data_IF_919695413191
#
_entry.id   IF_919695413191
#
_cell.length_a   1.000
_cell.length_b   1.000
_cell.length_c   1.000
_cell.angle_alpha   90.00
_cell.angle_beta   90.00
_cell.angle_gamma   90.00
#
_symmetry.space_group_name_H-M   'P 1'
#
loop_
_entity.id
_entity.type
_entity.pdbx_description
1 polymer ?
#
# COMPACT_ATOMS: atom_id res chain seq x y z
N UNK A 1 6.44 69.74 68.90
CA UNK A 1 4.73 69.04 68.63
C UNK A 1 5.17 69.10 67.36
N UNK A 2 4.61 67.96 67.02
CA UNK A 2 4.75 67.88 65.37
C UNK A 2 4.69 66.44 64.98
N UNK A 3 3.86 65.62 65.22
CA UNK A 3 4.04 64.19 64.67
C UNK A 3 2.52 63.77 63.44
N UNK A 4 2.74 63.91 62.01
CA UNK A 4 1.56 63.71 61.51
C UNK A 4 1.36 62.20 61.66
N UNK A 5 -0.24 62.58 61.82
CA UNK A 5 -0.99 61.51 61.60
C UNK A 5 -1.69 61.15 60.00
N UNK A 6 -1.04 60.12 59.76
CA UNK A 6 -1.30 59.11 58.17
C UNK A 6 -2.07 58.10 58.85
N UNK A 7 -3.69 59.21 58.19
CA UNK A 7 -4.90 58.06 57.57
C UNK A 7 -5.06 57.05 57.09
N UNK A 8 -5.21 55.67 57.77
CA UNK A 8 -5.64 54.37 57.11
C UNK A 8 -7.06 54.70 56.20
N UNK A 9 -7.12 54.26 55.05
CA UNK A 9 -8.51 53.85 54.49
C UNK A 9 -8.92 52.81 55.17
N UNK A 10 -10.17 52.95 55.21
CA UNK A 10 -10.70 51.18 55.65
C UNK A 10 -11.16 50.48 54.42
N UNK A 11 -11.44 48.61 54.68
CA UNK A 11 -11.87 48.19 53.87
C UNK A 11 -12.58 48.01 53.24
N UNK A 12 -12.76 47.75 52.03
CA UNK A 12 -14.03 47.25 51.45
C UNK A 12 -13.56 46.00 50.85
N UNK A 13 -14.10 44.99 50.92
CA UNK A 13 -13.95 43.53 50.23
C UNK A 13 -14.89 43.76 48.83
N UNK A 14 -13.79 43.58 48.07
CA UNK A 14 -13.98 43.41 46.54
C UNK A 14 -14.70 42.53 46.65
N UNK A 15 -16.14 41.82 46.24
CA UNK A 15 -16.46 40.84 45.87
C UNK A 15 -16.19 40.30 44.73
N UNK A 16 -15.22 39.20 44.47
CA UNK A 16 -14.56 38.62 43.44
C UNK A 16 -15.46 37.63 43.54
N UNK A 17 -16.32 37.76 42.57
CA UNK A 17 -17.16 36.33 42.51
C UNK A 17 -16.21 35.37 41.90
N UNK A 18 -15.78 34.54 42.43
CA UNK A 18 -15.25 33.65 41.38
C UNK A 18 -16.25 32.64 40.91
N UNK A 19 -16.17 32.27 39.63
CA UNK A 19 -17.12 32.47 38.36
C UNK A 19 -16.80 30.15 38.58
N UNK A 20 -17.65 29.54 38.97
CA UNK A 20 -17.09 28.36 39.33
C UNK A 20 -17.45 27.96 37.88
N UNK A 21 -16.29 27.91 36.97
CA UNK A 21 -16.91 27.09 35.61
C UNK A 21 -17.41 25.87 35.51
N UNK A 22 -18.65 25.54 35.27
CA UNK A 22 -19.55 24.90 35.38
C UNK A 22 -19.33 24.19 34.02
N UNK A 23 -18.56 23.26 34.21
CA UNK A 23 -18.29 21.68 33.36
C UNK A 23 -19.46 21.53 32.60
N UNK A 24 -20.24 21.72 31.72
CA UNK A 24 -21.68 21.32 30.60
C UNK A 24 -21.25 19.50 30.90
N UNK A 25 -22.52 19.12 31.87
CA UNK A 25 -22.67 17.40 31.82
C UNK A 25 -22.51 17.10 30.31
N UNK A 26 -21.99 16.41 29.89
CA UNK A 26 -22.09 14.78 29.07
C UNK A 26 -23.52 14.23 28.84
N UNK A 27 -23.92 14.49 27.27
CA UNK A 27 -25.23 14.30 27.48
C UNK A 27 -25.77 12.49 26.15
N UNK A 28 -26.26 12.29 27.26
CA UNK A 28 -27.20 10.74 26.33
C UNK A 28 -27.80 10.69 25.35
N UNK A 29 -27.42 10.67 24.15
CA UNK A 29 -27.91 10.50 22.96
C UNK A 29 -28.93 9.17 22.37
N UNK A 30 -30.43 9.19 22.14
CA UNK A 30 -30.98 8.31 21.88
C UNK A 30 -30.83 7.34 20.67
N UNK A 31 -29.83 8.03 20.12
CA UNK A 31 -29.21 6.42 19.24
C UNK A 31 -27.80 5.98 19.80
N UNK A 32 -27.73 5.84 21.28
CA UNK A 32 -26.97 5.12 22.24
C UNK A 32 -25.47 6.00 22.26
N UNK A 33 -25.19 7.01 21.67
CA UNK A 33 -24.47 7.77 21.38
C UNK A 33 -24.01 8.92 22.90
N UNK A 34 -23.07 8.94 23.29
CA UNK A 34 -22.61 9.87 24.60
C UNK A 34 -22.11 11.14 23.83
N UNK A 35 -22.95 12.47 23.44
CA UNK A 35 -21.83 13.55 23.51
C UNK A 35 -21.49 14.38 24.76
N UNK A 36 -19.84 14.13 24.39
CA UNK A 36 -18.91 14.71 25.75
C UNK A 36 -18.43 16.21 24.68
N UNK A 37 -18.79 17.28 25.92
CA UNK A 37 -18.18 18.81 25.98
C UNK A 37 -16.81 18.35 25.95
N UNK A 38 -16.16 19.22 24.56
CA UNK A 38 -14.54 19.05 24.74
C UNK A 38 -14.21 20.56 24.60
N UNK A 39 -13.50 21.03 25.52
CA UNK A 39 -12.98 22.65 25.65
C UNK A 39 -11.06 22.48 24.93
N UNK A 40 -11.62 23.32 23.57
CA UNK A 40 -9.78 23.52 22.43
C UNK A 40 -9.54 24.34 22.79
N UNK A 41 -8.24 24.38 23.67
CA UNK A 41 -7.29 25.43 24.26
C UNK A 41 -7.14 26.71 23.29
N UNK A 42 -7.48 27.93 23.86
CA UNK A 42 -7.46 28.93 22.97
C UNK A 42 -6.08 29.22 22.57
N UNK A 43 -5.44 30.04 21.36
CA UNK A 43 -4.69 30.64 21.18
C UNK A 43 -4.67 31.54 21.88
N UNK A 44 -3.48 32.33 22.19
CA UNK A 44 -3.15 33.61 22.97
C UNK A 44 -2.87 34.78 22.20
N UNK A 45 -3.51 34.47 21.23
CA UNK A 45 -3.01 35.49 19.65
C UNK A 45 -4.71 36.25 19.76
N UNK A 46 -5.67 35.93 20.01
CA UNK A 46 -7.45 36.19 19.69
C UNK A 46 -7.38 36.45 21.25
N UNK A 47 -8.07 37.42 21.25
CA UNK A 47 -8.87 37.99 22.62
C UNK A 47 -9.84 36.91 22.89
N UNK A 48 -9.80 36.78 24.21
CA UNK A 48 -10.51 35.56 24.61
C UNK A 48 -12.55 36.03 24.24
N UNK A 49 -12.40 35.75 23.33
CA UNK A 49 -14.10 35.48 22.60
C UNK A 49 -14.45 34.25 23.38
N UNK A 50 -15.71 33.86 23.82
CA UNK A 50 -15.87 32.59 24.83
C UNK A 50 -15.31 31.38 24.43
N UNK A 51 -15.11 30.44 25.39
CA UNK A 51 -14.85 28.84 25.27
C UNK A 51 -15.06 28.52 24.59
N UNK A 52 -14.68 27.99 23.18
CA UNK A 52 -15.29 27.39 21.97
C UNK A 52 -15.36 25.94 22.07
N UNK A 53 -16.53 24.99 22.25
CA UNK A 53 -16.66 23.90 22.80
C UNK A 53 -16.58 23.22 21.48
N UNK A 54 -16.07 22.06 21.14
CA UNK A 54 -16.31 20.79 20.48
C UNK A 54 -17.18 19.60 21.11
N UNK A 55 -17.67 19.22 20.12
CA UNK A 55 -18.58 18.12 21.05
C UNK A 55 -18.04 16.79 19.53
N UNK A 56 -17.40 15.41 20.73
CA UNK A 56 -17.21 14.80 20.39
C UNK A 56 -18.53 13.84 21.07
N UNK A 57 -18.74 12.52 20.10
CA UNK A 57 -19.67 11.53 19.94
C UNK A 57 -19.01 10.08 20.14
N UNK A 58 -19.25 9.43 21.04
CA UNK A 58 -18.64 8.87 21.56
C UNK A 58 -19.98 7.02 22.27
N UNK A 59 -19.86 6.08 21.79
CA UNK A 59 -20.36 4.79 21.51
C UNK A 59 -19.56 3.32 21.97
N UNK A 60 -20.11 2.17 22.26
CA UNK A 60 -19.49 1.08 22.46
C UNK A 60 -19.37 0.80 21.32
N UNK A 61 -18.70 -0.09 21.23
CA UNK A 61 -18.46 -0.46 19.36
C UNK A 61 -18.99 -1.55 19.43
N UNK A 62 -19.95 -1.38 18.52
CA UNK A 62 -20.91 -2.93 18.22
C UNK A 62 -20.27 -3.39 17.13
N UNK A 63 -19.42 -4.86 17.16
CA UNK A 63 -18.98 -5.83 15.93
C UNK A 63 -20.21 -6.15 15.68
N UNK A 64 -20.33 -6.29 14.10
CA UNK A 64 -21.06 -6.79 13.58
C UNK A 64 -21.31 -8.41 13.50
N UNK A 65 -21.77 -8.80 14.06
CA UNK A 65 -21.56 -10.69 14.77
C UNK A 65 -22.56 -11.59 14.06
N UNK A 66 -23.20 -10.85 12.76
CA UNK A 66 -24.53 -11.58 12.59
C UNK A 66 -24.46 -11.57 10.76
N UNK A 67 -23.72 -12.61 10.13
CA UNK A 67 -23.22 -13.08 8.87
C UNK A 67 -21.77 -13.17 7.78
N UNK A 68 -21.60 -13.83 8.46
CA UNK A 68 -20.58 -14.64 7.66
C UNK A 68 -19.65 -15.00 7.87
N UNK A 69 -19.91 -16.73 8.71
CA UNK A 69 -19.29 -17.19 9.73
C UNK A 69 -18.44 -18.87 9.28
N UNK A 70 -18.66 -18.15 7.53
CA UNK A 70 -18.19 -19.57 6.34
C UNK A 70 -17.61 -19.08 5.32
N UNK A 71 -16.09 -18.48 5.24
CA UNK A 71 -15.79 -18.43 4.10
C UNK A 71 -14.50 -17.66 4.58
N UNK A 72 -13.36 -18.58 3.36
CA UNK A 72 -11.53 -18.04 3.38
C UNK A 72 -10.71 -17.65 5.02
N UNK A 73 -10.46 -18.83 5.27
CA UNK A 73 -9.05 -18.99 5.63
C UNK A 73 -8.13 -17.70 4.79
N UNK A 74 -7.03 -17.70 5.60
CA UNK A 74 -5.82 -16.48 4.72
C UNK A 74 -6.02 -15.33 5.14
N UNK A 75 -6.63 -14.45 5.94
CA UNK A 75 -6.28 -13.15 6.42
C UNK A 75 -6.79 -12.94 7.94
N UNK A 76 -6.13 -12.95 8.61
CA UNK A 76 -5.56 -12.10 10.02
C UNK A 76 -6.96 -11.01 9.78
N UNK A 77 -8.36 -11.19 10.38
CA UNK A 77 -8.87 -10.43 10.14
C UNK A 77 -8.72 -9.83 11.56
N UNK A 78 -8.79 -8.30 11.27
CA UNK A 78 -8.55 -6.75 12.42
C UNK A 78 -9.56 -6.97 13.16
N UNK A 79 -10.07 -8.42 14.28
CA UNK A 79 -11.34 -8.10 15.05
C UNK A 79 -11.21 -7.49 16.09
N UNK A 80 -12.04 -6.11 15.71
CA UNK A 80 -12.24 -5.37 16.81
C UNK A 80 -13.21 -6.02 17.81
N UNK A 81 -12.62 -6.10 19.07
CA UNK A 81 -13.24 -6.98 20.08
C UNK A 81 -14.44 -5.82 20.98
N UNK A 82 -15.83 -5.94 21.05
CA UNK A 82 -16.78 -4.81 21.08
C UNK A 82 -16.60 -4.53 22.29
N UNK A 83 -16.02 -5.52 23.47
CA UNK A 83 -16.03 -5.51 24.87
C UNK A 83 -15.12 -4.52 25.82
N UNK A 84 -14.37 -4.70 24.82
CA UNK A 84 -12.64 -2.89 25.20
C UNK A 84 -12.87 -2.40 24.27
N UNK A 85 -13.23 -2.24 22.98
CA UNK A 85 -13.26 -1.14 21.81
C UNK A 85 -14.63 -0.08 21.92
N UNK A 86 -13.94 1.26 22.37
CA UNK A 86 -14.81 2.61 22.22
C UNK A 86 -15.06 2.71 20.91
N UNK A 87 -15.77 3.45 20.09
CA UNK A 87 -15.99 4.32 18.99
C UNK A 87 -15.86 5.49 19.16
N UNK A 88 -15.08 6.32 18.98
CA UNK A 88 -14.97 8.30 18.99
C UNK A 88 -15.44 8.66 17.35
N UNK A 89 -16.27 9.79 17.57
CA UNK A 89 -16.63 10.42 16.32
C UNK A 89 -16.55 11.65 16.35
N UNK A 90 -16.00 12.32 15.51
CA UNK A 90 -16.05 14.20 15.35
C UNK A 90 -14.76 14.30 16.43
N UNK A 91 -13.52 13.38 15.83
CA UNK A 91 -12.37 13.96 16.46
C UNK A 91 -11.58 15.11 16.19
N UNK A 92 -11.04 16.33 16.83
CA UNK A 92 -10.42 17.21 16.87
C UNK A 92 -9.09 16.80 15.62
N UNK A 93 -9.03 17.43 14.85
CA UNK A 93 -7.93 17.21 13.43
C UNK A 93 -6.53 16.93 13.96
N UNK A 94 -6.23 17.44 15.43
CA UNK A 94 -4.75 17.68 15.87
C UNK A 94 -5.01 16.17 16.75
N UNK A 95 -5.80 15.38 17.01
CA UNK A 95 -5.87 14.36 17.49
C UNK A 95 -5.09 13.54 16.84
N UNK A 96 -3.48 12.96 18.06
CA UNK A 96 -3.08 11.96 17.78
C UNK A 96 -2.88 10.40 18.69
N UNK A 97 -2.58 9.41 18.30
CA UNK A 97 -2.76 8.56 19.32
C UNK A 97 -1.88 8.59 20.62
N UNK A 98 -0.81 9.27 20.83
CA UNK A 98 -0.58 9.06 21.66
C UNK A 98 -1.38 10.50 22.46
N UNK A 99 -1.98 11.33 21.72
CA UNK A 99 -3.08 12.51 22.59
C UNK A 99 -3.57 11.20 23.04
N UNK A 100 -4.48 10.46 22.95
CA UNK A 100 -5.44 9.97 23.40
C UNK A 100 -5.17 9.01 24.63
N UNK A 101 -3.66 8.28 24.15
CA UNK A 101 -3.27 7.73 25.63
C UNK A 101 -3.22 8.36 26.66
N UNK A 102 -2.40 10.00 26.37
CA UNK A 102 -2.59 10.81 27.74
C UNK A 102 -4.34 11.07 28.42
N UNK A 103 -4.75 11.18 27.66
CA UNK A 103 -6.51 11.43 27.74
C UNK A 103 -7.20 10.87 28.27
N UNK A 104 -7.28 9.91 28.25
CA UNK A 104 -7.81 8.42 28.55
C UNK A 104 -6.67 7.32 29.92
N UNK A 105 -5.52 7.78 30.08
CA UNK A 105 -4.01 7.88 31.07
C UNK A 105 -4.77 6.93 32.40
N UNK A 106 -5.95 8.28 32.85
CA UNK A 106 -6.87 7.59 34.71
C UNK A 106 -7.59 6.07 34.42
N UNK A 107 -8.02 6.52 33.14
CA UNK A 107 -8.84 4.94 32.80
C UNK A 107 -8.28 3.77 32.87
N UNK A 108 -6.97 3.72 31.80
CA UNK A 108 -6.28 2.68 32.03
C UNK A 108 -5.47 2.83 30.63
N UNK A 109 -4.71 1.48 30.85
CA UNK A 109 -3.99 1.47 29.47
C UNK A 109 -4.62 1.03 28.07
N UNK A 110 -4.29 1.71 26.75
CA UNK A 110 -4.92 1.68 25.76
C UNK A 110 -4.01 0.34 24.91
N UNK A 111 -4.20 -0.68 24.34
CA UNK A 111 -3.95 -1.67 23.16
C UNK A 111 -3.19 -1.01 22.13
N UNK A 112 -4.22 -0.65 21.60
CA UNK A 112 -4.33 0.18 20.14
C UNK A 112 -5.46 1.44 19.90
N UNK A 113 -5.10 1.92 18.55
CA UNK A 113 -5.63 2.92 18.37
C UNK A 113 -5.97 3.02 16.72
N UNK A 114 -7.32 2.58 16.18
CA UNK A 114 -7.01 2.85 14.96
C UNK A 114 -8.30 3.65 14.59
N UNK A 115 -7.50 4.67 13.52
CA UNK A 115 -8.05 5.79 13.27
C UNK A 115 -8.87 5.28 11.61
N UNK A 116 -10.16 5.62 11.50
CA UNK A 116 -10.71 5.44 10.30
C UNK A 116 -9.41 6.29 9.07
N UNK A 117 -8.78 5.77 8.43
CA UNK A 117 -7.89 6.69 7.20
C UNK A 117 -8.54 6.11 6.33
N UNK A 118 -8.77 7.16 4.91
CA UNK A 118 -9.68 6.39 3.67
C UNK A 118 -7.90 6.47 3.35
N UNK A 119 -7.16 5.64 2.87
CA UNK A 119 -6.17 5.17 2.05
C UNK A 119 -6.88 4.31 1.35
N UNK A 120 -6.63 4.74 -0.21
CA UNK A 120 -7.21 3.63 -1.22
C UNK A 120 -6.24 2.50 -1.23
N UNK A 121 -6.41 1.10 -1.37
CA UNK A 121 -5.75 0.45 -1.42
C UNK A 121 -5.01 -0.25 -2.82
N UNK A 122 -4.71 1.11 -3.86
CA UNK A 122 -3.93 0.85 -5.02
C UNK A 122 -2.47 1.23 -4.69
N UNK A 123 -2.22 1.91 -3.67
CA UNK A 123 -0.94 2.44 -3.39
C UNK A 123 0.34 1.38 -2.76
N UNK A 124 -0.26 0.00 -1.81
CA UNK A 124 0.28 -0.44 -1.04
C UNK A 124 1.50 -1.37 -2.16
N UNK A 125 0.38 -1.78 -3.23
CA UNK A 125 1.56 -3.12 -3.83
C UNK A 125 2.06 -2.14 -4.87
N UNK A 126 2.19 -1.13 -5.45
CA UNK A 126 3.45 -0.36 -6.57
C UNK A 126 4.19 0.15 -4.88
N UNK A 127 4.22 0.44 -3.82
CA UNK A 127 4.92 0.91 -2.46
C UNK A 127 6.14 -0.14 -2.35
N UNK A 128 5.50 -1.93 -2.13
CA UNK A 128 6.27 -2.59 -2.41
C UNK A 128 7.60 -2.80 -3.22
N UNK A 129 6.83 -2.70 -4.32
CA UNK A 129 7.77 -3.11 -5.38
C UNK A 129 8.59 -1.79 -5.42
N UNK A 130 8.36 -0.23 -5.45
CA UNK A 130 9.04 0.60 -5.43
C UNK A 130 10.48 0.66 -4.86
N UNK A 131 10.28 -0.12 -3.63
CA UNK A 131 10.98 -0.44 -2.62
C UNK A 131 12.69 -1.33 -2.82
N UNK A 132 11.82 -1.86 -3.93
CA UNK A 132 12.62 -3.38 -4.33
C UNK A 132 13.01 -3.99 -3.27
N UNK A 133 11.38 -4.32 -2.90
CA UNK A 133 11.42 -5.80 -2.22
C UNK A 133 10.68 -6.80 -2.89
N UNK A 134 11.09 -7.34 -3.72
CA UNK A 134 10.99 -8.42 -5.11
C UNK A 134 11.09 -9.34 -4.17
N UNK A 135 9.96 -10.62 -4.27
CA UNK A 135 10.46 -11.86 -3.12
C UNK A 135 11.84 -12.47 -3.79
N UNK A 136 12.41 -11.56 -2.31
CA UNK A 136 14.20 -12.32 -2.35
C UNK A 136 13.54 -13.88 -1.70
N UNK A 137 13.93 -14.61 -2.25
CA UNK A 137 14.65 -15.96 -1.98
C UNK A 137 14.47 -16.59 -0.64
N UNK A 138 13.43 -17.31 -0.15
CA UNK A 138 13.19 -17.98 0.44
C UNK A 138 13.63 -19.68 0.10
N UNK A 139 14.92 -19.88 -0.19
CA UNK A 139 15.50 -20.84 -0.62
C UNK A 139 15.89 -22.00 0.60
N UNK A 140 14.78 -22.76 1.11
CA UNK A 140 15.29 -23.71 2.07
C UNK A 140 14.20 -24.34 1.98
N UNK A 141 14.25 -24.94 1.18
CA UNK A 141 13.63 -26.43 0.69
C UNK A 141 14.75 -27.83 0.77
N UNK A 142 14.52 -28.40 1.81
CA UNK A 142 15.36 -29.92 2.34
C UNK A 142 15.45 -30.45 1.27
N UNK A 143 17.10 -30.61 1.04
CA UNK A 143 17.24 -31.64 0.13
C UNK A 143 18.04 -32.83 1.44
N UNK A 144 17.08 -33.69 1.64
CA UNK A 144 17.76 -34.84 2.15
C UNK A 144 18.05 -36.11 1.43
N UNK A 145 18.46 -36.31 0.83
CA UNK A 145 19.40 -37.95 0.76
C UNK A 145 20.84 -38.05 0.13
N UNK A 146 21.26 -38.93 0.53
CA UNK A 146 22.77 -39.56 -0.41
C UNK A 146 23.85 -39.72 0.42
N UNK A 147 24.02 -40.39 1.36
CA UNK A 147 25.47 -41.13 1.77
C UNK A 147 25.59 -42.25 0.79
N UNK A 148 26.59 -42.15 0.34
CA UNK A 148 27.86 -43.38 0.13
C UNK A 148 29.38 -43.03 -0.68
N UNK A 149 30.23 -43.29 0.51
CA UNK A 149 31.65 -43.86 0.58
C UNK A 149 32.47 -43.62 -1.36
N UNK A 150 33.46 -43.19 -1.11
CA UNK A 150 34.64 -43.47 -1.48
C UNK A 150 35.68 -42.90 -1.00
N UNK A 151 36.93 -43.07 -0.79
CA UNK A 151 37.97 -43.08 -0.28
C UNK A 151 39.42 -43.31 -0.99
N UNK A 152 40.68 -42.55 -0.18
CA UNK A 152 41.94 -43.35 -1.13
C UNK A 152 42.63 -41.88 -1.74
N UNK A 153 43.62 -41.53 -2.52
CA UNK A 153 44.81 -41.68 -1.78
C UNK A 153 45.67 -40.33 -2.27
N UNK A 154 46.14 -39.69 -2.02
CA UNK A 154 47.49 -39.14 -1.85
C UNK A 154 48.67 -38.19 -1.26
N UNK A 155 49.47 -38.72 -0.23
CA UNK A 155 50.14 -37.49 0.59
C UNK A 155 51.07 -36.36 0.44
N UNK A 156 51.73 -35.71 1.11
CA UNK A 156 52.71 -35.23 1.83
C UNK A 156 53.36 -33.97 0.50
N UNK A 157 53.42 -32.39 1.46
CA UNK A 157 54.32 -31.69 1.75
C UNK A 157 54.35 -30.98 3.10
N UNK A 158 55.35 -30.84 4.13
CA UNK A 158 55.44 -29.91 5.10
C UNK A 158 55.54 -28.78 4.42
N UNK A 159 55.60 -27.14 4.88
CA UNK A 159 56.78 -26.24 5.27
C UNK A 159 55.78 -25.43 6.05
N UNK A 160 56.55 -24.90 7.63
CA UNK A 160 55.89 -24.41 8.35
C UNK A 160 56.26 -22.63 8.16
N UNK A 161 55.26 -22.00 8.32
CA UNK A 161 55.11 -20.14 8.21
C UNK A 161 54.01 -19.29 8.59
N UNK A 162 54.06 -19.41 10.12
CA UNK A 162 53.90 -17.89 10.79
C UNK A 162 52.30 -17.55 10.49
N UNK A 163 51.18 -17.95 11.80
CA UNK A 163 50.59 -16.81 12.18
C UNK A 163 50.13 -15.29 11.52
N UNK A 164 49.12 -15.23 10.68
CA UNK A 164 48.88 -14.28 9.83
C UNK A 164 46.62 -14.23 9.87
N UNK A 165 46.69 -13.37 11.27
CA UNK A 165 45.00 -13.98 11.77
C UNK A 165 44.28 -12.56 10.84
N UNK A 166 44.03 -13.00 9.29
CA UNK A 166 43.41 -11.95 8.55
C UNK A 166 41.58 -12.14 9.21
N UNK A 167 41.56 -11.57 9.97
CA UNK A 167 40.05 -11.20 10.08
C UNK A 167 38.94 -11.03 8.66
N UNK A 168 38.91 -12.03 8.42
CA UNK A 168 37.64 -11.91 7.23
C UNK A 168 36.60 -10.79 7.88
N UNK A 169 36.38 -9.62 7.93
CA UNK A 169 35.18 -8.68 8.26
C UNK A 169 34.16 -9.19 7.58
N UNK A 170 33.11 -10.05 7.80
CA UNK A 170 31.81 -10.30 7.69
C UNK A 170 30.96 -8.64 7.65
N UNK A 171 31.88 -7.65 6.39
CA UNK A 171 30.44 -6.53 6.51
C UNK A 171 29.30 -7.49 5.24
N UNK A 172 28.45 -6.95 5.96
CA UNK A 172 27.62 -7.82 5.81
C UNK A 172 27.18 -6.22 4.55
N UNK A 173 27.45 -6.39 3.34
CA UNK A 173 26.85 -5.68 2.10
C UNK A 173 25.53 -6.03 2.23
N UNK A 174 24.66 -5.67 2.56
CA UNK A 174 22.95 -5.59 2.23
C UNK A 174 23.35 -5.60 0.52
N UNK A 175 22.54 -7.24 0.75
CA UNK A 175 22.51 -7.62 -1.04
C UNK A 175 21.72 -6.64 -1.68
N UNK A 176 22.39 -5.81 -2.84
CA UNK A 176 22.08 -4.49 -3.28
C UNK A 176 20.67 -4.93 -4.05
N UNK A 177 19.53 -5.21 -3.41
CA UNK A 177 18.31 -5.30 -4.81
C UNK A 177 18.62 -5.26 -6.43
N UNK A 178 18.67 -6.04 -6.98
CA UNK A 178 18.76 -5.87 -8.42
C UNK A 178 18.01 -4.95 -9.02
N UNK A 179 17.08 -4.24 -9.16
CA UNK A 179 15.64 -3.53 -8.71
C UNK A 179 16.34 -2.12 -8.61
N UNK A 180 16.86 -1.18 -9.37
CA UNK A 180 17.35 -0.14 -8.87
C UNK A 180 16.27 0.97 -7.64
N UNK A 181 16.24 1.57 -6.24
CA UNK A 181 15.07 1.91 -5.47
C UNK A 181 15.23 3.18 -5.98
N UNK A 182 13.83 3.78 -5.90
CA UNK A 182 13.24 5.23 -6.05
C UNK A 182 13.92 6.44 -4.93
N UNK A 183 14.54 7.69 -5.51
CA UNK A 183 14.56 8.04 -4.55
C UNK A 183 13.80 9.05 -3.94
N UNK A 184 12.81 9.05 -2.70
CA UNK A 184 11.53 9.75 -2.87
C UNK A 184 11.63 11.05 -2.52
N UNK A 185 10.59 12.35 -3.34
CA UNK A 185 10.24 13.31 -2.88
C UNK A 185 10.38 13.54 -1.17
N UNK A 186 10.65 14.40 -0.64
CA UNK A 186 9.99 14.70 0.63
C UNK A 186 8.77 14.71 0.41
N UNK A 187 8.02 14.45 1.50
CA UNK A 187 6.43 14.27 1.98
C UNK A 187 5.76 15.71 1.73
N UNK A 188 4.99 15.98 1.03
CA UNK A 188 4.09 17.72 0.61
C UNK A 188 3.39 17.60 2.44
N UNK A 189 3.41 16.77 3.46
CA UNK A 189 2.99 17.40 4.30
C UNK A 189 4.24 17.52 5.48
N UNK A 190 4.54 18.60 5.60
CA UNK A 190 5.22 18.93 6.90
C UNK A 190 5.54 17.97 8.10
N UNK A 191 4.26 17.49 8.34
CA UNK A 191 4.22 17.15 9.60
C UNK A 191 4.86 15.12 9.35
N UNK A 192 4.80 14.78 8.41
CA UNK A 192 5.43 13.38 7.97
C UNK A 192 6.50 13.56 7.21
N UNK A 193 7.04 14.53 7.02
CA UNK A 193 8.59 15.34 6.88
C UNK A 193 9.48 15.36 8.17
N UNK A 194 8.51 15.36 9.19
CA UNK A 194 9.34 15.52 10.73
C UNK A 194 8.97 14.12 11.19
N UNK A 195 8.70 13.44 10.81
CA UNK A 195 8.01 11.91 11.48
C UNK A 195 7.07 12.01 12.49
N UNK A 196 6.08 12.69 12.20
CA UNK A 196 4.77 12.84 12.87
C UNK A 196 3.92 12.67 12.09
N UNK A 197 2.24 12.20 12.79
CA UNK A 197 1.10 11.68 12.22
C UNK A 197 0.23 13.26 11.68
N UNK A 198 0.22 12.60 10.36
CA UNK A 198 -0.47 13.93 9.97
C UNK A 198 -2.06 14.43 10.76
N UNK A 199 -2.62 15.70 9.93
CA UNK A 199 -3.86 16.21 10.69
C UNK A 199 -5.24 15.14 10.08
N UNK A 200 -5.51 14.25 11.11
CA UNK A 200 -6.98 14.06 11.08
C UNK A 200 -7.92 14.77 9.94
N UNK A 201 -8.70 14.50 8.81
CA UNK A 201 -9.70 14.81 8.03
C UNK A 201 -10.76 15.00 9.26
N UNK A 202 -11.42 16.04 8.49
CA UNK A 202 -12.84 16.46 9.64
C UNK A 202 -13.82 15.37 9.66
N UNK A 203 -14.30 15.59 10.76
CA UNK A 203 -15.25 14.64 11.07
C UNK A 203 -14.47 13.14 11.05
N UNK A 204 -13.53 13.27 11.38
CA UNK A 204 -12.56 11.59 11.60
C UNK A 204 -13.40 10.75 13.00
N UNK A 205 -13.02 9.60 12.82
CA UNK A 205 -14.01 8.37 14.11
C UNK A 205 -12.52 7.85 14.12
N UNK A 206 -12.54 7.37 15.57
CA UNK A 206 -11.33 6.39 15.45
C UNK A 206 -11.96 5.24 16.68
N UNK A 207 -11.33 4.36 16.47
CA UNK A 207 -11.79 2.87 17.48
C UNK A 207 -10.63 2.94 18.29
N UNK A 208 -10.89 3.19 19.96
CA UNK A 208 -9.73 3.02 20.76
C UNK A 208 -10.05 1.52 21.19
N UNK A 209 -8.95 0.73 21.07
CA UNK A 209 -9.31 -0.53 21.80
C UNK A 209 -8.26 -0.40 23.60
N UNK A 210 -9.02 -0.62 24.98
CA UNK A 210 -8.46 -0.67 25.77
C UNK A 210 -7.79 -2.21 25.70
N UNK A 211 -6.78 -2.27 26.75
CA UNK A 211 -6.05 -3.59 27.29
C UNK A 211 -7.43 -4.31 27.76
N UNK A 212 -7.99 -3.86 28.70
CA UNK A 212 -9.01 -4.56 29.94
C UNK A 212 -9.97 -4.58 29.64
N UNK A 213 -11.14 -4.60 29.91
CA UNK A 213 -12.72 -4.73 30.01
C UNK A 213 -13.20 -3.37 30.76
N UNK A 214 -12.47 -3.71 32.59
CA UNK A 214 -12.74 -2.91 33.55
C UNK A 214 -12.08 -1.56 33.23
N UNK A 215 -10.76 -1.23 31.98
CA UNK A 215 -10.39 -0.05 31.76
C UNK A 215 -11.22 0.92 30.50
N UNK A 216 -12.14 0.34 29.92
CA UNK A 216 -13.19 0.12 29.13
C UNK A 216 -14.11 0.98 29.82
N UNK A 217 -14.69 0.83 30.95
CA UNK A 217 -15.88 0.94 31.89
C UNK A 217 -15.51 2.07 32.51
N UNK A 218 -14.10 2.00 33.64
CA UNK A 218 -13.42 3.29 33.63
C UNK A 218 -13.58 4.38 32.69
N UNK A 219 -12.95 4.39 31.62
CA UNK A 219 -12.77 4.96 30.66
C UNK A 219 -14.58 6.10 30.23
N UNK A 220 -15.75 4.99 29.91
CA UNK A 220 -17.09 5.40 29.61
C UNK A 220 -17.66 6.38 30.68
N UNK A 221 -17.04 6.13 32.25
CA UNK A 221 -17.45 6.79 33.26
C UNK A 221 -16.86 7.93 33.41
N UNK A 222 -15.02 8.05 32.95
CA UNK A 222 -14.25 9.12 33.06
C UNK A 222 -15.23 10.10 31.96
N UNK A 223 -15.81 9.99 30.80
CA UNK A 223 -16.46 10.40 29.57
C UNK A 223 -17.92 11.20 30.24
N UNK A 224 -18.13 10.64 31.28
CA UNK A 224 -19.82 10.89 31.55
C UNK A 224 -19.18 11.98 32.55
N UNK A 225 -18.58 12.23 33.59
CA UNK A 225 -17.92 13.19 34.46
C UNK A 225 -17.41 14.23 33.49
N UNK A 226 -16.80 14.71 32.32
CA UNK A 226 -16.36 15.22 31.66
C UNK A 226 -14.54 15.23 31.46
N UNK A 227 -14.18 15.15 30.48
CA UNK A 227 -12.95 15.36 30.25
C UNK A 227 -11.82 16.58 29.67
N UNK A 228 -11.27 16.72 30.39
CA UNK A 228 -10.08 17.87 29.80
C UNK A 228 -9.35 17.72 28.32
N UNK A 229 -9.89 18.24 28.16
CA UNK A 229 -9.05 17.80 26.49
C UNK A 229 -7.26 18.98 26.78
N UNK A 230 -6.75 18.13 26.39
CA UNK A 230 -5.04 18.74 26.75
C UNK A 230 -4.72 19.00 24.84
N UNK A 231 -3.59 19.62 25.09
CA UNK A 231 -2.77 19.80 23.64
C UNK A 231 -2.10 18.57 23.26
N UNK A 232 -2.38 17.58 22.39
CA UNK A 232 -1.44 16.71 21.68
C UNK A 232 0.00 17.16 21.95
N UNK A 233 0.40 17.88 22.05
CA UNK A 233 2.21 18.39 22.15
C UNK A 233 2.56 19.02 23.30
N UNK A 234 1.42 19.55 24.33
CA UNK A 234 1.58 19.78 25.65
C UNK A 234 2.94 19.79 26.50
N UNK A 235 3.08 18.30 26.69
CA UNK A 235 4.71 17.53 27.16
C UNK A 235 6.03 18.34 26.45
N UNK A 236 5.58 17.90 25.44
CA UNK A 236 6.84 18.32 24.13
C UNK A 236 7.27 19.94 24.09
N UNK A 237 5.69 20.90 24.23
CA UNK A 237 6.26 21.96 24.48
C UNK A 237 6.67 22.72 25.98
N UNK A 238 6.44 21.80 26.50
CA UNK A 238 6.36 22.22 27.72
C UNK A 238 8.13 21.84 28.37
N UNK A 239 8.79 20.92 27.61
CA UNK A 239 10.43 20.67 28.03
C UNK A 239 11.07 21.39 26.92
N UNK A 240 10.29 21.82 25.76
CA UNK A 240 10.99 22.73 24.96
C UNK A 240 11.32 24.16 25.66
N UNK A 241 10.12 24.60 26.11
CA UNK A 241 10.45 26.02 26.99
C UNK A 241 11.52 25.78 28.00
N UNK A 242 11.12 24.65 28.46
CA UNK A 242 12.08 24.43 29.82
C UNK A 242 13.29 24.48 29.04
N UNK A 243 14.09 23.75 28.04
CA UNK A 243 14.85 23.81 27.25
C UNK A 243 15.63 25.06 27.27
N UNK A 244 14.90 26.30 26.52
CA UNK A 244 15.24 27.01 25.79
C UNK A 244 15.43 28.27 27.27
N UNK A 245 14.85 28.14 28.48
CA UNK A 245 14.95 29.25 29.20
C UNK A 245 16.35 28.48 29.92
N UNK A 246 16.62 27.16 30.14
CA UNK A 246 18.10 27.16 30.68
C UNK A 246 19.74 27.31 29.88
N UNK A 247 19.29 27.86 28.51
CA UNK A 247 20.14 28.02 27.42
C UNK A 247 20.29 29.42 27.93
N UNK A 248 19.18 30.11 27.86
CA UNK A 248 19.31 31.58 28.23
C UNK A 248 19.75 31.87 29.74
N UNK A 249 20.33 30.68 30.81
CA UNK A 249 20.60 30.93 31.91
C UNK A 249 22.02 30.80 32.45
N UNK A 250 22.64 29.58 31.81
CA UNK A 250 24.05 29.21 31.29
C UNK A 250 24.07 27.98 30.53
N UNK A 251 24.99 27.95 29.72
CA UNK A 251 25.45 27.00 28.82
C UNK A 251 26.28 26.00 29.40
N UNK A 252 26.97 26.01 30.39
CA UNK A 252 27.82 24.72 30.90
C UNK A 252 26.82 24.08 32.12
N UNK A 253 25.54 24.44 32.22
CA UNK A 253 24.70 23.51 32.92
C UNK A 253 24.11 22.65 31.81
N UNK A 254 24.29 22.33 30.53
CA UNK A 254 23.22 21.88 29.94
C UNK A 254 23.75 20.37 29.96
N UNK A 255 24.97 19.96 29.79
CA UNK A 255 25.90 18.74 30.19
C UNK A 255 25.71 17.94 31.36
N UNK A 256 25.01 19.03 32.62
CA UNK A 256 24.93 18.19 33.73
C UNK A 256 23.50 17.64 34.51
N UNK A 257 22.68 17.69 33.55
CA UNK A 257 20.91 18.04 33.88
C UNK A 257 20.53 17.40 32.64
N UNK A 258 20.77 16.76 31.62
CA UNK A 258 20.22 16.24 31.15
C UNK A 258 19.20 14.78 30.96
N UNK A 259 19.36 14.41 32.40
CA UNK A 259 18.72 13.17 33.07
C UNK A 259 17.22 13.31 32.86
N UNK A 260 16.47 14.02 32.46
CA UNK A 260 15.07 13.80 32.29
C UNK A 260 14.59 12.67 31.81
N UNK A 261 14.32 11.94 32.26
CA UNK A 261 13.74 10.80 31.83
C UNK A 261 12.30 10.23 31.01
N UNK A 262 12.09 11.78 30.90
CA UNK A 262 10.60 11.65 29.84
C UNK A 262 10.59 11.21 28.70
N UNK A 263 9.51 11.05 27.68
CA UNK A 263 9.34 10.42 26.54
C UNK A 263 9.69 11.99 25.58
N UNK A 264 9.60 13.18 25.94
CA UNK A 264 9.27 13.99 25.09
C UNK A 264 10.59 14.84 25.01
N UNK A 265 11.58 14.35 26.49
CA UNK A 265 13.01 14.76 26.26
C UNK A 265 14.00 14.05 25.32
N UNK A 266 13.76 12.84 25.76
CA UNK A 266 14.18 12.05 24.39
C UNK A 266 13.95 12.21 22.86
N UNK A 267 12.92 12.74 22.96
CA UNK A 267 12.81 12.83 21.40
C UNK A 267 13.11 14.66 21.25
N UNK A 268 12.82 15.29 21.85
CA UNK A 268 13.66 16.00 21.43
C UNK A 268 15.03 16.50 21.62
N UNK A 269 15.67 15.64 22.17
CA UNK A 269 17.12 15.08 22.04
C UNK A 269 18.04 14.31 20.95
N UNK A 270 16.60 13.81 20.12
CA UNK A 270 16.94 12.98 19.27
C UNK A 270 16.51 13.88 18.08
N UNK A 271 16.29 15.16 18.36
CA UNK A 271 16.29 16.21 17.08
C UNK A 271 14.89 16.01 16.61
N UNK A 272 13.79 14.94 17.12
CA UNK A 272 12.37 15.44 16.77
C UNK A 272 11.88 17.24 17.38
N UNK A 273 11.19 17.84 16.70
CA UNK A 273 10.72 18.98 16.75
C UNK A 273 9.58 18.91 17.02
N UNK A 274 8.83 20.17 17.18
CA UNK A 274 7.28 20.25 17.63
C UNK A 274 6.22 20.06 16.34
N UNK A 275 5.51 19.39 15.83
CA UNK A 275 5.52 19.11 14.87
C UNK A 275 4.20 20.54 14.62
N UNK A 276 4.74 20.86 13.19
CA UNK A 276 3.93 22.63 12.71
C UNK A 276 2.34 22.79 12.80
N UNK A 277 1.90 23.86 12.74
CA UNK A 277 0.59 24.02 13.13
C UNK A 277 0.24 25.49 13.04
N UNK A 278 -1.22 25.45 12.29
CA UNK A 278 -1.37 26.84 11.87
C UNK A 278 -1.01 27.77 10.60
N UNK A 279 0.07 28.77 11.02
CA UNK A 279 0.69 29.23 9.79
C UNK A 279 2.22 28.65 9.63
N UNK A 280 3.03 27.94 10.85
CA UNK A 280 3.85 27.71 10.64
C UNK A 280 4.14 26.73 9.63
N UNK A 281 2.77 25.72 9.64
CA UNK A 281 2.28 24.56 8.84
C UNK A 281 2.63 25.04 7.64
N UNK A 282 1.86 25.93 6.98
CA UNK A 282 0.83 26.53 6.14
C UNK A 282 2.45 27.19 5.05
N UNK A 283 3.66 27.64 5.93
CA UNK A 283 5.04 28.04 5.03
C UNK A 283 5.52 26.91 5.16
N UNK A 284 5.60 26.19 5.99
CA UNK A 284 6.58 24.59 5.75
C UNK A 284 5.90 24.17 4.36
N UNK A 285 4.65 23.44 4.23
CA UNK A 285 3.87 23.24 2.78
C UNK A 285 4.38 24.17 1.53
N UNK A 286 4.12 25.10 1.73
CA UNK A 286 4.19 25.99 0.95
C UNK A 286 5.83 25.86 -0.13
N UNK A 287 6.68 25.96 0.99
CA UNK A 287 8.31 25.37 0.96
C UNK A 287 8.64 24.42 0.54
N UNK A 288 7.45 22.84 0.52
CA UNK A 288 8.05 21.51 0.33
C UNK A 288 7.11 21.22 -1.00
N UNK A 289 6.11 22.33 -1.49
CA UNK A 289 5.63 22.15 -2.43
C UNK A 289 6.61 22.31 -4.08
N UNK A 290 7.55 23.18 -2.96
CA UNK A 290 8.80 23.62 -4.11
C UNK A 290 10.04 22.58 -4.04
N UNK A 291 9.99 22.03 -3.92
CA UNK A 291 11.60 21.21 -3.50
C UNK A 291 12.45 21.74 -4.66
N UNK A 292 14.42 21.64 -3.99
CA UNK A 292 15.19 22.02 -4.54
C UNK A 292 15.14 20.93 -6.11
N UNK A 293 15.98 21.56 -7.01
CA UNK A 293 16.40 21.54 -8.38
C UNK A 293 17.05 20.05 -8.20
N UNK A 294 18.00 19.80 -7.25
CA UNK A 294 18.78 18.94 -7.21
C UNK A 294 18.17 17.21 -6.66
N UNK A 295 17.24 17.89 -5.83
CA UNK A 295 16.11 16.90 -5.00
C UNK A 295 15.32 16.24 -6.47
N UNK A 296 14.41 17.40 -7.19
CA UNK A 296 13.77 16.34 -8.68
C UNK A 296 14.53 15.85 -9.42
N UNK A 297 15.99 16.08 -9.25
CA UNK A 297 16.69 15.61 -10.82
C UNK A 297 16.89 14.11 -10.09
N UNK A 298 17.52 14.34 -8.53
CA UNK A 298 17.57 12.89 -7.71
C UNK A 298 16.42 11.89 -8.04
N UNK A 299 15.40 12.06 -8.15
CA UNK A 299 13.66 11.21 -8.06
C UNK A 299 13.73 10.96 -9.76
N UNK A 300 13.79 12.20 -10.66
CA UNK A 300 13.54 11.67 -11.63
C UNK A 300 14.62 11.20 -12.32
N UNK A 301 16.21 11.17 -12.10
CA UNK A 301 17.10 10.03 -12.52
C UNK A 301 16.91 8.72 -12.17
N UNK A 302 16.41 8.66 -10.39
CA UNK A 302 15.99 7.39 -10.11
C UNK A 302 14.55 6.34 -10.76
N UNK A 303 13.77 7.36 -11.45
CA UNK A 303 12.46 6.65 -12.00
C UNK A 303 12.81 6.35 -13.20
N UNK A 304 13.34 7.30 -13.70
CA UNK A 304 13.98 6.75 -15.18
C UNK A 304 15.00 5.67 -15.02
N UNK A 305 15.69 5.42 -14.24
CA UNK A 305 16.70 4.22 -13.74
C UNK A 305 15.83 3.03 -13.64
N UNK A 306 15.02 2.97 -12.75
CA UNK A 306 13.88 2.05 -12.78
C UNK A 306 12.85 1.18 -13.70
N UNK A 307 12.60 2.79 -14.68
CA UNK A 307 11.63 2.39 -15.94
C UNK A 307 12.74 1.58 -16.89
N UNK A 308 14.19 2.18 -17.05
CA UNK A 308 15.16 1.15 -17.84
C UNK A 308 15.14 -0.21 -17.69
N UNK A 309 15.33 0.10 -16.63
CA UNK A 309 15.55 -1.45 -15.61
C UNK A 309 14.16 -2.27 -15.78
N UNK A 310 13.03 -2.11 -15.66
CA UNK A 310 11.71 -2.80 -16.03
C UNK A 310 11.60 -3.26 -17.71
N UNK A 311 12.04 -2.02 -18.23
CA UNK A 311 12.38 -2.58 -19.78
C UNK A 311 13.24 -3.21 -20.13
N UNK A 312 14.64 -3.51 -19.57
CA UNK A 312 15.43 -4.19 -19.71
C UNK A 312 14.87 -5.66 -19.00
N UNK A 313 13.97 -6.02 -17.97
CA UNK A 313 14.26 -6.67 -17.26
C UNK A 313 13.09 -6.81 -16.92
N UNK A 314 11.60 -7.12 -18.31
CA UNK A 314 10.25 -7.33 -18.11
C UNK A 314 9.77 -8.37 -17.31
N UNK A 315 8.89 -8.24 -16.45
CA UNK A 315 8.42 -9.44 -15.77
C UNK A 315 7.37 -9.98 -15.99
N UNK A 316 7.60 -11.60 -15.92
CA UNK A 316 6.45 -12.15 -16.93
C UNK A 316 5.71 -12.11 -16.44
N UNK A 317 4.06 -11.89 -17.29
CA UNK A 317 2.67 -12.02 -17.14
C UNK A 317 2.33 -12.78 -15.92
N UNK A 318 2.40 -14.08 -15.57
CA UNK A 318 1.80 -14.68 -15.48
C UNK A 318 3.06 -15.29 -13.78
N UNK A 319 2.80 -15.49 -13.27
CA UNK A 319 2.86 -16.18 -11.50
C UNK A 319 3.51 -17.28 -11.94
N UNK A 320 4.96 -17.33 -11.61
CA UNK A 320 5.58 -18.77 -11.73
C UNK A 320 6.73 -19.33 -12.97
N UNK A 321 6.80 -18.56 -13.97
CA UNK A 321 7.58 -18.63 -15.34
C UNK A 321 8.74 -17.22 -15.11
N UNK A 322 9.69 -17.59 -14.72
CA UNK A 322 10.86 -16.61 -14.70
C UNK A 322 11.36 -16.27 -15.85
N UNK A 323 11.01 -14.76 -16.03
CA UNK A 323 11.48 -13.95 -17.27
C UNK A 323 13.35 -13.55 -16.95
N UNK A 324 14.38 -14.16 -17.77
CA UNK A 324 15.39 -13.92 -17.02
C UNK A 324 16.49 -13.07 -18.21
N UNK A 325 16.17 -13.30 -19.23
CA UNK A 325 16.93 -12.60 -20.25
C UNK A 325 15.83 -11.95 -21.41
N UNK A 326 16.47 -10.90 -22.09
CA UNK A 326 15.95 -10.28 -23.35
C UNK A 326 16.50 -10.94 -24.16
N UNK A 327 15.98 -11.22 -25.11
CA UNK A 327 16.65 -11.75 -26.68
C UNK A 327 17.31 -10.62 -27.50
N UNK A 328 17.87 -10.31 -28.41
CA UNK A 328 18.63 -9.42 -29.54
C UNK A 328 16.89 -8.70 -29.77
N UNK A 329 15.86 -9.47 -30.04
CA UNK A 329 15.06 -9.24 -30.80
C UNK A 329 13.81 -8.24 -29.66
N UNK A 330 14.16 -8.47 -28.24
CA UNK A 330 13.09 -7.54 -27.47
C UNK A 330 12.51 -9.06 -26.93
N UNK A 331 12.72 -10.41 -26.90
CA UNK A 331 11.67 -11.23 -26.59
C UNK A 331 12.41 -11.56 -25.22
N UNK A 332 11.13 -12.13 -24.45
CA UNK A 332 11.32 -12.81 -23.33
C UNK A 332 12.20 -13.90 -23.28
N UNK A 333 13.34 -14.19 -22.99
CA UNK A 333 14.00 -16.00 -22.46
C UNK A 333 13.77 -16.47 -21.25
N UNK A 334 13.30 -17.98 -21.14
CA UNK A 334 13.32 -18.50 -19.83
C UNK A 334 14.81 -18.69 -19.57
N UNK A 335 15.26 -19.38 -18.41
CA UNK A 335 16.86 -19.71 -17.93
C UNK A 335 17.49 -20.69 -18.96
N UNK A 336 16.87 -21.57 -19.32
CA UNK A 336 17.21 -22.72 -20.73
C UNK A 336 17.50 -21.29 -22.38
N UNK A 337 17.07 -20.18 -22.46
CA UNK A 337 17.27 -19.38 -23.34
C UNK A 337 15.82 -19.72 -24.87
N UNK A 338 14.63 -20.35 -24.10
CA UNK A 338 13.30 -20.71 -24.79
C UNK A 338 12.80 -19.49 -24.82
N UNK A 339 12.17 -19.13 -26.01
CA UNK A 339 11.31 -17.80 -25.92
C UNK A 339 10.04 -18.41 -25.38
N UNK A 340 9.35 -17.16 -24.09
CA UNK A 340 8.39 -17.09 -23.48
C UNK A 340 7.34 -16.66 -24.34
N UNK A 341 6.53 -17.49 -24.56
CA UNK A 341 5.12 -17.62 -25.53
C UNK A 341 3.97 -16.62 -24.60
N UNK A 342 4.03 -15.33 -24.35
CA UNK A 342 3.39 -14.65 -23.85
C UNK A 342 1.99 -13.96 -24.45
N UNK A 343 0.55 -14.11 -23.84
CA UNK A 343 -0.37 -13.62 -24.85
C UNK A 343 -0.19 -12.37 -25.49
N UNK A 344 0.19 -11.91 -26.34
CA UNK A 344 0.27 -10.25 -26.70
C UNK A 344 -1.43 -9.63 -26.23
N UNK A 345 -1.87 -8.53 -25.85
CA UNK A 345 -2.69 -7.38 -25.27
C UNK A 345 -3.81 -7.54 -26.56
N UNK A 346 -4.83 -6.94 -26.24
CA UNK A 346 -6.22 -6.76 -27.25
C UNK A 346 -5.04 -6.18 -28.61
N UNK A 347 -4.15 -5.81 -28.89
CA UNK A 347 -3.78 -5.07 -30.26
C UNK A 347 -2.56 -6.13 -29.93
N UNK A 348 -1.98 -6.89 -30.77
CA UNK A 348 -1.43 -8.55 -30.68
C UNK A 348 0.39 -8.02 -30.83
N UNK A 349 0.78 -6.76 -30.43
CA UNK A 349 1.76 -6.25 -30.48
C UNK A 349 2.73 -5.74 -28.90
N UNK A 350 3.11 -6.45 -28.70
CA UNK A 350 4.01 -6.26 -26.98
C UNK A 350 5.24 -7.43 -27.76
N UNK A 351 6.56 -6.80 -28.13
CA UNK A 351 7.43 -7.81 -28.24
C UNK A 351 8.14 -7.69 -29.54
N UNK A 352 7.63 -7.76 -30.50
CA UNK A 352 7.71 -8.02 -31.75
C UNK A 352 8.59 -6.80 -32.74
N UNK A 353 9.38 -6.57 -33.07
CA UNK A 353 10.09 -5.46 -33.81
C UNK A 353 9.61 -5.79 -35.72
N UNK A 354 9.04 -4.86 -35.87
CA UNK A 354 8.39 -4.71 -37.58
C UNK A 354 9.19 -5.78 -38.69
N UNK A 355 10.56 -6.46 -38.85
CA UNK A 355 11.24 -6.83 -39.43
C UNK A 355 10.72 -8.33 -40.03
N UNK A 356 10.40 -9.03 -39.10
CA UNK A 356 9.69 -10.16 -39.28
C UNK A 356 8.59 -10.29 -39.98
N UNK A 357 8.42 -10.74 -41.08
CA UNK A 357 7.07 -10.71 -41.53
C UNK A 357 6.01 -11.95 -41.24
N UNK A 358 5.48 -11.60 -39.90
CA UNK A 358 4.52 -12.84 -39.50
C UNK A 358 3.20 -11.52 -39.27
N UNK A 359 2.46 -11.32 -39.99
CA UNK A 359 1.67 -10.21 -39.51
C UNK A 359 -0.19 -11.09 -39.77
N UNK A 360 -0.61 -11.93 -38.45
CA UNK A 360 -2.20 -12.05 -38.61
C UNK A 360 -2.34 -10.59 -38.57
N UNK A 361 -3.35 -10.13 -39.68
CA UNK A 361 -3.86 -8.75 -39.86
C UNK A 361 -5.17 -9.67 -38.94
N UNK A 362 -5.80 -8.19 -37.95
CA UNK A 362 -6.68 -8.28 -36.72
C UNK A 362 -7.55 -7.56 -38.03
N UNK A 363 -8.60 -8.80 -38.28
CA UNK A 363 -9.41 -8.85 -39.33
C UNK A 363 -10.34 -7.55 -39.71
N UNK A 364 -10.45 -6.41 -40.52
CA UNK A 364 -11.34 -5.67 -41.18
C UNK A 364 -12.53 -6.06 -41.24
N UNK A 365 -13.18 -5.40 -40.65
CA UNK A 365 -14.68 -5.20 -41.04
C UNK A 365 -15.12 -5.65 -42.22
N UNK A 366 -15.77 -7.40 -42.21
CA UNK A 366 -16.09 -7.41 -43.65
C UNK A 366 -15.26 -8.66 -44.04
N UNK A 367 -14.35 -9.55 -43.04
CA UNK A 367 -14.50 -10.69 -43.41
C UNK A 367 -15.56 -11.99 -43.28
N UNK A 368 -16.00 -12.43 -44.62
CA UNK A 368 -16.56 -13.43 -45.25
C UNK A 368 -15.98 -14.62 -44.67
N UNK A 369 -16.83 -15.46 -43.78
CA UNK A 369 -16.11 -16.54 -42.97
C UNK A 369 -16.02 -17.77 -44.28
N UNK A 370 -14.99 -18.43 -44.80
CA UNK A 370 -14.69 -19.21 -45.65
C UNK A 370 -15.54 -20.43 -44.96
N UNK A 371 -16.93 -20.90 -45.22
CA UNK A 371 -17.42 -22.05 -44.70
C UNK A 371 -17.23 -23.66 -45.30
N UNK A 372 -15.94 -23.68 -46.40
CA UNK A 372 -15.44 -24.46 -46.76
C UNK A 372 -13.81 -24.54 -46.18
N UNK A 373 -14.63 -25.78 -44.85
CA UNK A 373 -14.05 -26.98 -44.30
C UNK A 373 -13.16 -27.11 -45.05
N UNK A 374 -11.63 -27.28 -45.30
CA UNK A 374 -11.20 -27.98 -45.98
C UNK A 374 -11.13 -29.42 -45.57
N UNK A 375 -11.58 -30.05 -46.39
CA UNK A 375 -11.56 -31.96 -46.51
C UNK A 375 -10.65 -32.42 -45.56
N UNK A 376 -10.61 -32.91 -44.67
CA UNK A 376 -9.35 -33.46 -43.59
C UNK A 376 -9.30 -34.91 -44.41
N UNK A 377 -8.69 -34.85 -45.33
CA UNK A 377 -7.85 -36.28 -46.10
C UNK A 377 -7.78 -36.00 -47.67
N UNK A 378 -6.40 -36.19 -48.11
CA UNK A 378 -6.40 -35.95 -49.11
C UNK A 378 -6.73 -36.95 -50.21
N UNK A 379 -8.34 -36.24 -51.58
CA UNK A 379 -8.55 -36.69 -51.91
C UNK A 379 -7.53 -37.52 -53.32
N UNK A 380 -7.31 -38.73 -53.91
CA UNK A 380 -6.49 -39.47 -54.76
C UNK A 380 -5.38 -39.87 -54.49
N UNK A 381 -5.10 -40.37 -52.99
CA UNK A 381 -4.06 -40.89 -52.28
C UNK A 381 -4.05 -42.08 -52.66
N UNK A 382 -5.34 -43.10 -52.31
CA UNK A 382 -5.34 -44.28 -51.84
C UNK A 382 -5.73 -44.68 -53.37
N UNK A 383 -5.15 -46.11 -53.69
CA UNK A 383 -5.52 -46.83 -54.69
C UNK A 383 -6.99 -46.99 -55.16
N UNK A 384 -7.64 -47.50 -53.89
CA UNK A 384 -9.26 -47.40 -54.15
C UNK A 384 -9.92 -46.31 -54.43
N UNK A 385 -9.61 -45.24 -53.67
CA UNK A 385 -10.66 -44.21 -54.16
C UNK A 385 -10.07 -43.79 -56.35
N UNK A 386 -9.52 -43.87 -56.28
CA UNK A 386 -9.12 -43.90 -57.93
C UNK A 386 -9.99 -45.19 -58.63
N UNK A 387 -9.68 -46.57 -58.01
CA UNK A 387 -10.35 -47.77 -58.45
C UNK A 387 -12.19 -47.15 -58.76
N UNK A 388 -12.54 -46.78 -57.38
CA UNK A 388 -14.02 -46.52 -56.95
C UNK A 388 -14.46 -44.89 -58.28
N UNK A 389 -13.54 -44.31 -58.14
CA UNK A 389 -13.88 -43.07 -58.91
C UNK A 389 -14.12 -43.31 -60.65
N UNK A 390 -12.83 -44.46 -61.46
CA UNK A 390 -13.05 -45.32 -62.38
C UNK A 390 -14.54 -45.76 -62.60
N UNK A 391 -14.67 -46.73 -61.63
CA UNK A 391 -16.10 -47.35 -61.23
C UNK A 391 -17.61 -46.46 -61.49
N UNK A 392 -17.16 -45.18 -61.00
CA UNK A 392 -18.47 -44.16 -61.22
C UNK A 392 -18.23 -43.81 -62.42
N UNK A 393 -17.23 -43.23 -62.95
CA UNK A 393 -17.02 -43.09 -64.30
C UNK A 393 -17.60 -43.74 -65.31
N UNK A 394 -17.18 -45.20 -64.95
CA UNK A 394 -18.05 -45.98 -65.94
C UNK A 394 -19.47 -45.73 -65.86
N UNK A 395 -20.27 -46.14 -64.78
CA UNK A 395 -21.33 -46.39 -64.00
C UNK A 395 -22.30 -45.08 -64.85
N UNK A 396 -22.15 -44.11 -64.89
CA UNK A 396 -22.05 -42.34 -65.31
C UNK A 396 -22.35 -42.67 -66.81
N UNK A 397 -21.17 -43.19 -67.82
CA UNK A 397 -21.25 -43.48 -69.06
C UNK A 397 -22.22 -44.40 -69.87
N UNK A 398 -22.13 -45.62 -68.36
CA UNK A 398 -23.36 -46.10 -69.61
C UNK A 398 -24.65 -45.75 -69.26
N UNK A 399 -25.13 -44.91 -68.09
CA UNK A 399 -26.42 -44.24 -68.01
C UNK A 399 -26.52 -43.59 -69.17
N UNK A 400 -25.55 -42.23 -68.99
CA UNK A 400 -25.67 -41.41 -70.49
C UNK A 400 -25.70 -42.09 -71.77
N UNK A 401 -25.21 -42.89 -72.13
CA UNK A 401 -25.15 -43.92 -73.60
C UNK A 401 -26.83 -44.67 -73.37
N UNK A 402 -26.96 -45.44 -72.21
CA UNK A 402 -28.55 -45.68 -72.16
C UNK A 402 -29.79 -44.24 -72.55
N UNK A 403 -29.39 -42.92 -71.90
CA UNK A 403 -30.65 -42.29 -72.12
C UNK A 403 -30.06 -42.04 -73.19
N UNK A 404 -28.57 -41.75 -74.31
CA UNK A 404 -28.68 -41.37 -75.63
C UNK A 404 -29.55 -42.02 -76.30
N UNK A 405 -29.46 -43.45 -76.25
CA UNK A 405 -29.87 -44.69 -77.25
C UNK A 405 -31.45 -44.37 -76.86
N UNK A 406 -31.94 -44.07 -75.74
CA UNK A 406 -33.76 -43.92 -75.63
C UNK A 406 -33.92 -42.23 -76.29
N UNK A 407 -33.35 -41.53 -76.25
CA UNK A 407 -33.77 -40.16 -77.36
C UNK A 407 -33.37 -40.59 -78.49
N UNK A 408 -32.41 -41.47 -79.47
CA UNK A 408 -32.38 -42.13 -80.35
C UNK A 408 -33.49 -42.82 -81.12
N UNK A 409 -34.01 -43.98 -80.05
CA UNK A 409 -35.18 -44.32 -80.50
C UNK A 409 -36.37 -43.90 -80.42
N UNK A 410 -36.04 -42.41 -79.76
CA UNK A 410 -37.28 -41.18 -79.77
C UNK A 410 -37.48 -40.88 -81.04
N UNK A 411 -36.68 -40.19 -81.72
CA UNK A 411 -36.21 -39.51 -82.54
C UNK A 411 -36.25 -40.95 -83.80
N UNK A 412 -35.66 -41.86 -84.16
CA UNK A 412 -36.38 -42.98 -84.88
C UNK A 412 -37.38 -42.95 -85.16
N UNK A 413 -38.30 -42.97 -84.00
CA UNK A 413 -40.17 -43.68 -84.19
C UNK A 413 -40.39 -42.44 -84.51
N UNK A 414 -39.87 -40.99 -84.34
CA UNK A 414 -40.78 -39.57 -84.75
C UNK A 414 -40.04 -39.92 -86.57
N UNK A 415 -39.51 -40.64 -86.83
CA UNK A 415 -38.81 -40.26 -88.46
C UNK A 415 -37.80 -39.69 -88.45
N UNK A 416 -37.45 -38.73 -87.56
CA UNK A 416 -36.22 -37.24 -87.51
C UNK A 416 -35.07 -37.93 -86.99
N UNK A 417 -34.91 -39.24 -87.14
CA UNK A 417 -33.36 -39.13 -87.11
C UNK A 417 -32.32 -39.04 -88.43
N UNK A 418 -31.41 -38.58 -88.50
CA UNK A 418 -30.61 -38.84 -89.86
C UNK A 418 -29.25 -39.19 -89.60
N UNK A 419 -28.54 -40.39 -89.82
CA UNK A 419 -27.45 -40.78 -89.70
C UNK A 419 -26.27 -40.35 -89.90
N UNK A 420 -26.53 -39.55 -91.05
CA UNK A 420 -24.80 -38.98 -92.03
C UNK A 420 -24.98 -38.05 -91.98
#
# INVERSE_FOLDING_TARGET
MGKTKKLTPSNEPSVASSIKKTNEASIMLANGFLAVPVTIPHSKLSKPVGEVKHWIYVRKHTSSSSASAFASTSKLRDELPSERTLFIANLPTDTTESHLREVFAKAGNISTVKFRRQVAKEEEEDEKEEMGEGEGESDDEDEEEGDEAMEEHHQLAAAQGKSGKKKKSSQQGAKKSRVPRIVPLPSLDPREAMGSQLFLSTSSSAHVMFLDTPSFTRAIDLLKQGIKWIDPFRSLRKEAEKQSLLDTQDPSKHAKRANTNTSASFLLSAGAGIPPTGLSYLLDQYHLSRPSLPSIQSWANSRIALYQYRKAHPLPRKIGVRGVTIGPSGELLDEDGFIIVQRSGKYGRAGASAVGGGSVGVAKHGFKENTKKKSVGLEDFYRFQLREKKREQLADLRAKFEADKEKVAKLKAGRRFKPY
#
